data_IF_276418431734
#
_entry.id   IF_276418431734
#
_cell.length_a   1.000
_cell.length_b   1.000
_cell.length_c   1.000
_cell.angle_alpha   90.00
_cell.angle_beta   90.00
_cell.angle_gamma   90.00
#
_symmetry.space_group_name_H-M   'P 1'
#
loop_
_entity.id
_entity.type
_entity.pdbx_description
1 polymer ?
#
# COMPACT_ATOMS: atom_id res chain seq x y z
N UNK A 1 -28.81 -1.61 8.58
CA UNK A 1 -27.80 -0.78 8.98
C UNK A 1 -26.13 -1.54 9.54
N UNK A 2 -26.00 -2.36 8.67
CA UNK A 2 -24.56 -3.51 8.79
C UNK A 2 -23.63 -3.98 7.96
N UNK A 3 -23.42 -3.65 6.94
CA UNK A 3 -22.51 -4.39 5.90
C UNK A 3 -20.63 -3.56 5.95
N UNK A 4 -21.52 -2.19 5.76
CA UNK A 4 -20.63 -1.04 5.73
C UNK A 4 -19.55 -0.63 7.11
N UNK A 5 -20.21 -1.18 8.23
CA UNK A 5 -19.75 -1.11 9.46
C UNK A 5 -18.91 -1.87 9.46
N UNK A 6 -18.55 -2.95 9.17
CA UNK A 6 -17.91 -4.22 8.87
C UNK A 6 -16.68 -4.00 8.10
N UNK A 7 -16.76 -3.33 6.66
CA UNK A 7 -15.69 -2.91 5.80
C UNK A 7 -14.89 -1.95 6.46
N UNK A 8 -15.32 -0.64 7.16
CA UNK A 8 -14.33 -0.13 7.67
C UNK A 8 -13.90 -0.41 9.11
N UNK A 9 -14.26 -1.04 9.96
CA UNK A 9 -13.81 -1.96 11.01
C UNK A 9 -12.62 -2.39 10.57
N UNK A 10 -12.99 -3.56 9.69
CA UNK A 10 -11.27 -4.26 9.22
C UNK A 10 -10.43 -3.67 8.51
N UNK A 11 -10.98 -2.31 7.78
CA UNK A 11 -9.56 -1.45 7.56
C UNK A 11 -8.78 -1.35 8.45
N UNK A 12 -9.53 -0.33 9.44
CA UNK A 12 -8.87 0.10 10.58
C UNK A 12 -7.83 -0.76 11.11
N UNK A 13 -8.78 -1.59 11.69
CA UNK A 13 -7.84 -3.19 12.28
C UNK A 13 -7.08 -3.96 11.81
N UNK A 14 -6.81 -3.85 10.05
CA UNK A 14 -5.71 -3.86 9.12
C UNK A 14 -4.22 -2.92 9.90
N UNK A 15 -4.71 -2.04 9.52
CA UNK A 15 -4.17 -0.66 10.07
C UNK A 15 -3.53 -0.88 11.32
N UNK A 16 -4.14 -0.84 12.43
CA UNK A 16 -3.92 -1.41 13.98
C UNK A 16 -2.62 -2.24 14.16
N UNK A 17 -3.15 -3.49 13.49
CA UNK A 17 -1.92 -4.35 12.82
C UNK A 17 -0.53 -3.92 12.40
N UNK A 18 -0.20 -3.03 11.04
CA UNK A 18 0.47 -2.72 10.46
C UNK A 18 1.23 -1.65 11.43
N UNK A 19 0.28 -0.64 11.93
CA UNK A 19 0.62 0.73 12.69
C UNK A 19 1.61 -0.35 14.17
N UNK A 20 1.15 -1.61 14.77
CA UNK A 20 1.79 -2.10 16.04
C UNK A 20 3.15 -2.86 15.80
N UNK A 21 3.29 -3.23 14.48
CA UNK A 21 4.39 -3.52 13.65
C UNK A 21 5.19 -2.67 13.42
N UNK A 22 4.72 -1.48 12.90
CA UNK A 22 6.06 -0.77 12.68
C UNK A 22 6.84 -0.10 13.73
N UNK A 23 5.97 -0.16 14.88
CA UNK A 23 6.05 0.49 16.19
C UNK A 23 6.75 -0.33 17.10
N UNK A 24 6.76 -1.73 17.17
CA UNK A 24 7.52 -2.52 17.86
C UNK A 24 8.37 -3.29 17.29
N UNK A 25 8.84 -3.35 16.36
CA UNK A 25 9.76 -3.82 15.18
C UNK A 25 10.52 -2.61 15.11
N UNK A 26 11.85 -2.47 15.80
CA UNK A 26 12.84 -2.62 15.08
C UNK A 26 14.03 -3.58 15.50
N UNK A 27 13.79 -4.39 14.52
CA UNK A 27 15.00 -5.73 14.85
C UNK A 27 16.34 -4.88 14.41
N UNK A 28 17.29 -5.31 14.93
CA UNK A 28 18.87 -4.89 14.49
C UNK A 28 19.39 -5.78 13.34
N UNK A 29 20.17 -5.16 13.03
CA UNK A 29 20.92 -5.49 11.65
C UNK A 29 21.14 -6.78 11.64
N UNK A 30 20.96 -7.69 11.40
CA UNK A 30 21.60 -9.27 10.94
C UNK A 30 22.65 -9.23 9.67
N UNK A 31 23.65 -9.46 9.88
CA UNK A 31 24.42 -9.58 8.72
C UNK A 31 25.20 -11.01 8.77
N UNK A 32 25.07 -11.94 7.56
CA UNK A 32 25.96 -13.33 7.61
C UNK A 32 27.35 -12.76 7.32
N UNK A 33 28.79 -14.02 7.13
CA UNK A 33 29.83 -13.43 6.88
C UNK A 33 29.83 -13.05 5.25
N UNK A 34 29.09 -13.61 4.50
CA UNK A 34 28.81 -13.27 3.04
C UNK A 34 28.25 -11.90 2.96
N UNK A 35 27.42 -11.39 3.52
CA UNK A 35 26.95 -10.05 3.37
C UNK A 35 27.54 -8.72 4.04
N UNK A 36 28.69 -9.24 5.15
CA UNK A 36 29.75 -8.40 5.88
C UNK A 36 30.89 -7.80 4.44
N UNK A 37 31.33 -9.15 3.65
CA UNK A 37 32.80 -9.14 2.42
C UNK A 37 31.50 -8.50 1.41
N UNK A 38 30.16 -8.13 0.63
CA UNK A 38 29.33 -7.75 0.23
C UNK A 38 29.68 -6.00 0.30
N UNK A 39 29.18 -6.39 1.99
CA UNK A 39 29.26 -5.08 2.07
C UNK A 39 30.67 -4.55 2.31
N UNK A 40 31.67 -4.75 2.32
CA UNK A 40 33.21 -4.05 2.41
C UNK A 40 33.93 -4.15 1.46
N UNK A 41 33.29 -4.79 0.07
CA UNK A 41 34.05 -4.64 -0.90
C UNK A 41 33.72 -3.91 -2.11
N UNK A 42 32.13 -2.98 -1.39
CA UNK A 42 31.48 -2.25 -1.98
C UNK A 42 32.25 -0.94 -1.60
N UNK A 43 32.36 -0.29 -3.35
CA UNK A 43 32.95 1.08 -3.42
C UNK A 43 31.77 1.88 -3.74
N UNK A 44 30.44 1.93 -4.30
CA UNK A 44 29.28 2.34 -4.86
C UNK A 44 27.98 2.56 -4.65
N UNK A 45 27.56 3.52 -3.90
CA UNK A 45 26.18 3.75 -3.48
C UNK A 45 25.13 2.39 -4.10
N UNK A 46 24.21 1.53 -4.01
CA UNK A 46 23.83 0.91 -4.53
C UNK A 46 21.87 1.61 -5.08
N UNK A 47 22.08 2.31 -4.82
CA UNK A 47 20.24 3.39 -5.14
C UNK A 47 21.18 4.34 -6.21
N UNK A 48 22.04 5.32 -5.51
CA UNK A 48 22.55 6.82 -6.41
C UNK A 48 24.20 6.40 -7.33
N UNK A 49 24.61 5.38 -7.04
CA UNK A 49 25.71 5.00 -7.72
C UNK A 49 27.14 5.46 -7.81
N UNK A 50 27.11 6.59 -6.65
CA UNK A 50 28.23 7.84 -6.03
C UNK A 50 28.79 6.88 -5.48
N UNK A 51 30.28 7.11 -5.45
CA UNK A 51 31.00 6.64 -4.62
C UNK A 51 31.02 7.17 -3.18
N UNK A 52 31.62 6.02 -1.71
CA UNK A 52 31.62 7.18 -0.54
C UNK A 52 32.53 7.66 -0.28
N UNK A 53 32.06 8.72 0.88
CA UNK A 53 32.89 9.32 1.04
C UNK A 53 32.90 9.94 2.64
N UNK A 54 33.97 10.51 3.00
CA UNK A 54 33.57 11.07 4.68
C UNK A 54 32.32 11.60 5.38
N UNK A 55 31.98 12.69 4.24
CA UNK A 55 30.70 13.23 4.52
C UNK A 55 29.42 12.49 4.49
N UNK A 56 29.49 11.57 3.53
CA UNK A 56 28.75 10.74 3.02
C UNK A 56 28.96 9.37 2.87
N UNK A 57 29.43 8.78 4.24
CA UNK A 57 29.56 7.50 4.85
C UNK A 57 28.54 6.41 4.21
N UNK A 58 29.57 5.14 4.15
CA UNK A 58 29.15 4.00 4.07
C UNK A 58 28.10 3.81 4.98
N UNK A 59 26.75 2.76 4.73
CA UNK A 59 25.60 2.23 5.47
C UNK A 59 25.72 1.42 5.26
N UNK A 60 25.30 0.05 6.07
CA UNK A 60 24.31 -0.85 5.60
C UNK A 60 23.06 -0.68 5.79
N UNK A 61 22.07 -0.68 4.80
CA UNK A 61 20.42 -0.56 4.83
C UNK A 61 19.90 -1.89 5.02
N UNK A 62 18.88 -2.18 5.77
CA UNK A 62 18.63 -3.38 6.44
C UNK A 62 16.74 -3.29 6.92
N UNK A 63 16.37 -4.16 6.23
CA UNK A 63 15.20 -4.06 6.61
C UNK A 63 15.07 -4.26 8.60
N UNK A 64 13.85 -3.52 8.68
CA UNK A 64 13.46 -3.12 10.50
C UNK A 64 12.39 -4.27 11.27
N UNK A 65 11.61 -5.01 10.22
CA UNK A 65 11.33 -6.30 10.49
C UNK A 65 11.73 -7.27 10.34
N UNK A 66 12.49 -8.04 9.59
CA UNK A 66 13.69 -9.12 9.84
C UNK A 66 14.75 -8.74 10.24
N UNK A 67 15.50 -7.62 10.40
CA UNK A 67 17.22 -7.27 10.80
C UNK A 67 17.81 -7.60 9.28
N UNK A 68 17.30 -8.45 8.01
CA UNK A 68 17.95 -8.85 7.29
C UNK A 68 18.77 -7.35 6.25
N UNK A 69 19.70 -7.95 6.04
CA UNK A 69 20.93 -7.17 5.63
C UNK A 69 20.38 -7.27 3.73
N UNK A 70 19.95 -5.81 2.92
CA UNK A 70 19.32 -5.28 1.97
C UNK A 70 20.43 -5.06 1.09
N UNK A 71 21.36 -3.67 1.60
CA UNK A 71 21.42 -3.41 0.64
C UNK A 71 23.07 -2.22 1.24
N UNK A 72 23.80 -2.13 0.25
CA UNK A 72 24.87 -1.13 0.61
C UNK A 72 24.72 0.37 0.13
N UNK A 73 24.52 1.46 0.82
CA UNK A 73 24.01 2.55 0.96
C UNK A 73 25.13 3.77 1.30
N UNK A 74 25.17 5.38 0.73
CA UNK A 74 25.64 5.82 1.14
C UNK A 74 24.68 6.52 2.22
N UNK A 75 24.45 7.39 3.10
CA UNK A 75 24.04 7.31 4.72
C UNK A 75 22.93 8.75 4.15
N UNK A 76 23.07 9.27 2.83
CA UNK A 76 22.21 10.31 1.97
C UNK A 76 21.05 9.63 1.92
N UNK A 77 21.39 8.49 0.97
CA UNK A 77 20.13 7.72 0.59
C UNK A 77 19.40 6.66 1.31
N UNK A 78 20.44 6.05 2.11
CA UNK A 78 19.56 5.54 3.20
C UNK A 78 19.05 6.00 4.29
N UNK A 79 18.90 7.62 4.79
CA UNK A 79 17.83 8.54 5.18
C UNK A 79 16.76 8.79 4.35
N UNK A 80 17.09 8.65 3.27
CA UNK A 80 15.61 8.82 2.29
C UNK A 80 14.92 7.57 2.03
N UNK A 81 15.15 6.33 2.71
CA UNK A 81 14.29 5.20 2.94
C UNK A 81 13.76 5.00 4.32
N UNK A 82 12.50 5.84 4.10
CA UNK A 82 12.02 6.28 5.78
C UNK A 82 10.61 4.73 5.49
N UNK A 83 10.51 4.13 6.28
CA UNK A 83 9.34 3.25 6.58
C UNK A 83 8.43 4.51 6.62
N UNK A 84 7.04 4.17 5.94
CA UNK A 84 6.02 4.70 5.78
C UNK A 84 5.03 4.53 7.27
N UNK A 85 4.62 6.07 7.69
CA UNK A 85 3.96 6.50 8.95
C UNK A 85 2.22 5.60 8.33
N UNK A 86 2.17 5.59 6.97
CA UNK A 86 0.87 5.49 7.15
C UNK A 86 0.89 3.99 5.96
N UNK A 87 -0.35 3.49 5.94
CA UNK A 87 -0.93 2.27 4.97
C UNK A 87 -1.75 3.31 4.00
N UNK A 88 -0.89 2.80 2.95
CA UNK A 88 -1.68 3.74 1.38
C UNK A 88 -3.02 2.76 1.30
N UNK A 89 -4.31 3.70 1.07
CA UNK A 89 -5.33 2.71 0.65
C UNK A 89 -5.59 3.31 -0.90
N UNK A 90 -5.03 2.68 -1.86
CA UNK A 90 -5.31 3.38 -3.37
C UNK A 90 -6.38 2.67 -3.92
N UNK A 91 -7.64 3.69 -4.68
CA UNK A 91 -8.72 3.35 -5.22
C UNK A 91 -8.59 4.37 -6.17
N UNK A 92 -9.12 4.05 -7.80
CA UNK A 92 -8.73 4.54 -9.03
C UNK A 92 -10.15 5.38 -9.57
N UNK A 93 -9.92 7.05 -9.16
CA UNK A 93 -10.92 7.76 -9.39
C UNK A 93 -11.84 8.06 -8.58
N UNK A 94 -11.05 7.88 -7.18
CA UNK A 94 -11.84 8.23 -5.88
C UNK A 94 -12.25 9.59 -5.68
N UNK A 95 -12.16 10.31 -5.80
CA UNK A 95 -12.47 11.91 -6.26
C UNK A 95 -13.52 11.80 -6.76
N UNK A 96 -13.94 11.02 -7.52
CA UNK A 96 -15.04 11.66 -8.22
C UNK A 96 -16.58 10.96 -8.05
N UNK A 97 -16.25 9.67 -7.29
CA UNK A 97 -17.20 8.81 -6.92
C UNK A 97 -16.97 8.42 -5.32
N UNK A 98 -16.46 7.99 -4.84
CA UNK A 98 -16.42 6.94 -3.30
C UNK A 98 -16.09 8.29 -2.20
N UNK A 99 -15.31 9.00 -2.51
CA UNK A 99 -14.27 9.70 -1.61
C UNK A 99 -15.57 10.07 0.14
N UNK A 100 -16.82 11.33 -0.44
CA UNK A 100 -17.38 12.03 0.06
C UNK A 100 -18.41 10.85 1.25
N UNK A 101 -18.37 9.39 0.64
CA UNK A 101 -19.17 8.28 1.49
C UNK A 101 -18.39 7.86 2.22
N UNK A 102 -16.87 7.74 1.80
CA UNK A 102 -16.42 6.57 2.58
C UNK A 102 -15.88 7.64 3.83
N UNK A 103 -15.07 8.75 3.86
CA UNK A 103 -15.09 10.33 4.94
C UNK A 103 -16.29 10.34 5.87
N UNK A 104 -17.32 10.11 4.88
CA UNK A 104 -18.58 10.31 6.35
C UNK A 104 -18.81 9.32 7.10
N UNK A 105 -18.53 8.06 6.28
CA UNK A 105 -18.63 6.66 6.84
C UNK A 105 -17.29 6.34 8.56
N UNK A 106 -16.49 6.93 7.40
CA UNK A 106 -14.93 7.02 9.12
C UNK A 106 -15.18 8.04 10.09
N UNK A 107 -15.83 9.17 9.89
CA UNK A 107 -16.38 10.07 10.47
C UNK A 107 -17.39 9.59 11.54
N UNK A 108 -18.04 8.61 11.18
CA UNK A 108 -19.44 8.55 11.82
C UNK A 108 -18.74 6.77 13.13
N UNK A 109 -17.80 6.82 12.64
CA UNK A 109 -17.29 4.99 13.25
C UNK A 109 -17.19 5.20 14.51
N UNK A 110 -17.63 6.40 15.17
CA UNK A 110 -17.97 6.32 17.00
C UNK A 110 -15.99 6.45 17.53
N UNK A 111 -15.35 6.53 16.74
CA UNK A 111 -13.49 6.71 17.09
C UNK A 111 -13.36 7.81 16.72
N UNK A 112 -13.40 9.14 18.05
CA UNK A 112 -12.84 10.45 17.94
C UNK A 112 -11.12 10.66 16.93
N UNK A 113 -10.58 9.44 16.67
CA UNK A 113 -9.63 9.78 15.96
C UNK A 113 -10.03 10.53 14.77
N UNK A 114 -8.89 11.33 14.46
CA UNK A 114 -8.56 12.77 13.40
C UNK A 114 -8.82 12.09 12.43
N UNK A 115 -9.55 12.87 11.26
CA UNK A 115 -9.26 12.69 9.88
C UNK A 115 -8.80 13.76 9.02
N UNK A 116 -8.04 13.95 8.34
CA UNK A 116 -7.15 14.66 7.21
C UNK A 116 -7.71 15.33 6.37
N UNK A 117 -7.48 16.13 5.27
CA UNK A 117 -8.63 15.38 4.57
C UNK A 117 -7.33 16.98 3.28
N UNK A 118 -7.22 16.46 1.64
CA UNK A 118 -6.52 17.40 0.92
C UNK A 118 -7.76 17.58 0.25
N UNK A 119 -8.63 18.15 0.14
CA UNK A 119 -9.89 18.62 -0.73
C UNK A 119 -9.45 19.49 -2.09
N UNK A 120 -9.97 19.07 -2.95
CA UNK A 120 -9.80 20.14 -4.20
C UNK A 120 -11.21 21.14 -4.49
N UNK A 121 -12.46 20.45 -3.79
CA UNK A 121 -13.68 21.02 -3.83
C UNK A 121 -14.00 20.05 -2.61
N UNK A 122 -15.76 21.08 -2.00
CA UNK A 122 -16.30 20.66 -1.41
C UNK A 122 -16.48 18.71 -1.31
N UNK A 123 -16.79 18.02 -2.61
CA UNK A 123 -17.05 17.13 -2.65
C UNK A 123 -16.37 15.95 -3.46
N UNK A 124 -14.99 16.69 -3.87
CA UNK A 124 -13.90 16.40 -4.48
C UNK A 124 -12.83 16.33 -3.82
N UNK A 125 -12.10 14.87 -3.06
CA UNK A 125 -11.00 14.86 -2.12
C UNK A 125 -9.75 14.00 -3.09
N UNK A 126 -8.91 14.88 -2.78
CA UNK A 126 -7.36 14.42 -3.84
C UNK A 126 -6.77 13.20 -2.92
N UNK A 127 -7.06 13.44 -1.65
CA UNK A 127 -6.24 12.61 -0.87
C UNK A 127 -7.17 12.70 0.87
N UNK A 128 -7.57 11.29 1.56
CA UNK A 128 -7.69 11.37 2.91
C UNK A 128 -7.46 10.52 3.79
N UNK A 129 -6.89 10.98 5.21
CA UNK A 129 -6.39 10.34 6.13
C UNK A 129 -7.09 9.73 7.18
N UNK A 130 -7.55 8.69 7.94
CA UNK A 130 -7.80 8.41 9.10
C UNK A 130 -6.73 7.82 10.08
N UNK A 131 -6.61 8.51 11.19
CA UNK A 131 -5.69 8.38 12.32
C UNK A 131 -6.28 7.27 13.06
N UNK A 132 -4.94 5.97 13.21
CA UNK A 132 -5.47 5.23 14.25
C UNK A 132 -4.96 5.91 15.49
N UNK A 133 -3.81 6.56 15.15
CA UNK A 133 -3.04 7.28 16.28
C UNK A 133 -2.56 8.73 15.97
N UNK A 134 -1.69 9.10 17.10
CA UNK A 134 -0.91 10.56 16.34
C UNK A 134 -0.19 10.30 15.51
N UNK A 135 0.86 9.77 15.34
CA UNK A 135 1.77 9.05 14.34
C UNK A 135 1.22 8.10 13.46
N UNK A 136 0.39 7.42 12.80
CA UNK A 136 -0.02 6.46 12.13
C UNK A 136 -1.23 6.73 11.09
N UNK A 137 -1.18 6.65 10.23
CA UNK A 137 -2.50 6.76 9.37
C UNK A 137 -2.84 6.02 8.71
N UNK A 138 -3.88 5.40 7.75
CA UNK A 138 -4.69 4.93 6.61
C UNK A 138 -5.12 6.30 5.66
N UNK A 139 -4.28 5.99 4.65
CA UNK A 139 -4.14 7.24 3.81
C UNK A 139 -4.81 6.61 2.77
N UNK A 140 -5.69 7.26 1.99
CA UNK A 140 -6.67 7.15 0.70
C UNK A 140 -6.02 7.49 -0.22
N UNK A 141 -5.92 7.56 -1.44
CA UNK A 141 -5.20 7.90 -2.64
C UNK A 141 -5.75 7.76 -3.63
N UNK A 142 -5.89 9.06 -5.13
CA UNK A 142 -6.65 9.02 -5.90
C UNK A 142 -5.70 8.30 -7.12
N UNK A 143 -5.78 7.45 -7.41
CA UNK A 143 -4.73 6.65 -8.80
C UNK A 143 -4.80 7.56 -9.75
N UNK A 144 -6.41 7.77 -10.40
CA UNK A 144 -5.98 8.44 -11.32
C UNK A 144 -5.77 9.89 -11.15
N UNK A 145 -5.39 10.62 -10.28
CA UNK A 145 -4.16 11.62 -10.68
C UNK A 145 -3.13 11.54 -11.44
N UNK A 146 -2.20 9.95 -10.68
CA UNK A 146 -0.95 9.61 -11.50
C UNK A 146 -1.19 9.00 -12.74
N UNK A 147 -2.04 8.07 -12.91
CA UNK A 147 -2.79 7.49 -14.45
C UNK A 147 -4.19 8.12 -14.62
N UNK A 148 -3.94 9.14 -15.47
CA UNK A 148 -5.38 9.61 -16.21
C UNK A 148 -5.62 8.61 -17.40
N UNK A 149 -6.22 7.67 -17.25
CA UNK A 149 -6.84 6.46 -18.26
C UNK A 149 -7.53 5.52 -17.23
N UNK A 150 -8.51 5.36 -18.11
CA UNK A 150 -9.75 4.11 -17.34
C UNK A 150 -8.73 2.92 -17.06
N UNK A 151 -9.14 2.09 -16.02
CA UNK A 151 -8.67 1.22 -15.33
C UNK A 151 -9.04 0.04 -16.14
N UNK A 152 -9.44 -0.13 -17.63
CA UNK A 152 -9.69 -1.29 -18.57
C UNK A 152 -8.12 -1.01 -19.63
N UNK A 153 -8.46 0.46 -19.79
CA UNK A 153 -7.09 0.84 -20.16
C UNK A 153 -5.37 0.37 -19.65
N UNK A 154 -6.03 0.81 -18.79
CA UNK A 154 -4.73 0.66 -17.67
C UNK A 154 -4.22 -1.06 -17.47
N UNK A 155 -5.52 -2.01 -16.96
CA UNK A 155 -5.39 -3.38 -16.93
C UNK A 155 -4.80 -4.18 -18.33
N UNK A 156 -5.34 -3.43 -19.65
CA UNK A 156 -5.13 -4.37 -20.74
C UNK A 156 -3.53 -3.94 -21.01
N UNK A 157 -2.83 -2.30 -20.87
CA UNK A 157 -1.47 -2.08 -21.30
C UNK A 157 -0.60 -3.23 -20.22
N UNK A 158 -1.13 -4.07 -19.24
CA UNK A 158 0.02 -4.62 -18.15
C UNK A 158 0.10 -6.09 -18.96
N UNK A 159 1.40 -6.07 -19.27
CA UNK A 159 2.37 -7.42 -19.93
C UNK A 159 1.07 -8.49 -19.06
N UNK A 160 0.76 -9.58 -20.38
CA UNK A 160 -0.18 -11.04 -19.53
C UNK A 160 1.04 -11.99 -20.50
N UNK A 161 2.34 -11.67 -20.86
CA UNK A 161 2.85 -12.56 -21.08
C UNK A 161 3.48 -14.07 -20.11
N UNK A 162 3.25 -13.80 -18.84
CA UNK A 162 3.53 -15.07 -18.27
C UNK A 162 3.23 -14.90 -16.72
N UNK A 163 2.38 -13.90 -16.30
CA UNK A 163 1.82 -13.06 -15.47
C UNK A 163 2.89 -12.74 -13.92
N UNK A 164 4.07 -12.60 -14.45
CA UNK A 164 5.75 -12.36 -13.59
C UNK A 164 5.64 -11.53 -12.27
N UNK A 165 5.09 -9.94 -13.02
CA UNK A 165 4.16 -8.95 -12.62
C UNK A 165 3.58 -9.08 -11.45
N UNK A 166 2.88 -10.11 -11.49
CA UNK A 166 1.54 -10.67 -10.36
C UNK A 166 1.90 -11.68 -9.22
N UNK A 167 3.31 -11.58 -9.00
CA UNK A 167 3.96 -12.41 -8.07
C UNK A 167 2.78 -12.50 -6.57
N UNK A 168 2.44 -11.44 -6.06
CA UNK A 168 1.43 -11.43 -4.99
C UNK A 168 0.02 -11.95 -5.68
N UNK A 169 -0.58 -12.13 -6.40
CA UNK A 169 -1.58 -12.84 -6.62
C UNK A 169 -1.43 -13.94 -7.04
N UNK A 170 -0.69 -14.68 -7.67
CA UNK A 170 -0.12 -16.22 -7.60
C UNK A 170 -0.05 -16.70 -6.78
N UNK A 171 0.05 -16.10 -5.55
CA UNK A 171 0.03 -16.89 -4.28
C UNK A 171 -1.23 -17.49 -3.91
N UNK A 172 -2.54 -16.93 -4.50
CA UNK A 172 -3.28 -17.13 -4.15
C UNK A 172 -4.40 -17.71 -5.21
N UNK A 173 -3.97 -17.58 -6.28
CA UNK A 173 -4.81 -17.77 -7.39
C UNK A 173 -4.27 -18.92 -8.38
N UNK A 174 -4.71 -19.52 -8.96
CA UNK A 174 -4.32 -20.41 -9.67
C UNK A 174 -3.63 -20.56 -11.16
N UNK A 175 -2.75 -20.79 -11.77
CA UNK A 175 -2.55 -20.64 -13.59
C UNK A 175 -3.64 -20.41 -14.17
N UNK A 176 -5.05 -21.21 -14.51
CA UNK A 176 -5.85 -21.33 -14.84
C UNK A 176 -6.73 -19.88 -14.15
N UNK A 177 -6.51 -19.31 -13.38
CA UNK A 177 -7.66 -18.50 -12.86
C UNK A 177 -6.49 -16.86 -12.91
N UNK A 178 -5.67 -16.95 -13.44
CA UNK A 178 -4.48 -15.40 -13.77
C UNK A 178 -4.68 -14.57 -14.59
N UNK A 179 -5.47 -15.37 -15.57
CA UNK A 179 -6.03 -14.45 -16.94
C UNK A 179 -7.12 -13.64 -16.43
N UNK A 180 -7.77 -14.25 -15.26
CA UNK A 180 -8.89 -13.76 -15.08
C UNK A 180 -9.14 -12.62 -13.83
N UNK A 181 -8.19 -13.32 -13.19
CA UNK A 181 -7.70 -11.96 -11.74
C UNK A 181 -6.91 -10.97 -12.72
N UNK A 182 -6.29 -10.66 -13.54
CA UNK A 182 -5.35 -9.86 -14.01
C UNK A 182 -6.25 -8.93 -14.97
N UNK A 183 -7.44 -9.28 -15.82
CA UNK A 183 -7.92 -8.04 -16.05
C UNK A 183 -8.83 -7.26 -15.07
N UNK A 184 -9.40 -6.61 -16.04
CA UNK A 184 -10.21 -5.61 -15.05
C UNK A 184 -11.78 -6.13 -14.93
N UNK A 185 -12.19 -6.25 -13.25
CA UNK A 185 -13.34 -7.10 -12.99
C UNK A 185 -14.29 -6.31 -13.39
N UNK A 186 -15.65 -7.23 -13.78
CA UNK A 186 -17.16 -6.78 -13.81
C UNK A 186 -18.01 -6.83 -13.04
N UNK A 187 -18.42 -5.41 -12.33
CA UNK A 187 -19.38 -5.53 -11.59
C UNK A 187 -20.41 -5.69 -12.21
N UNK A 188 -21.51 -6.29 -11.02
CA UNK A 188 -22.95 -6.68 -11.75
C UNK A 188 -23.57 -5.64 -11.75
N UNK A 189 -23.99 -4.31 -11.73
CA UNK A 189 -24.85 -3.52 -11.28
C UNK A 189 -26.20 -3.88 -11.12
N UNK A 190 -26.42 -4.10 -12.21
CA UNK A 190 -28.29 -4.51 -12.81
C UNK A 190 -28.55 -6.11 -11.72
N UNK A 191 -27.58 -6.86 -11.22
CA UNK A 191 -28.08 -7.44 -10.55
C UNK A 191 -27.81 -7.42 -8.92
N UNK A 192 -27.01 -6.35 -8.36
CA UNK A 192 -26.76 -5.56 -6.93
C UNK A 192 -27.69 -4.81 -6.51
N UNK A 193 -29.33 -5.18 -6.22
CA UNK A 193 -29.83 -4.59 -6.24
C UNK A 193 -30.63 -4.65 -3.98
N UNK A 194 -29.69 -5.87 -3.87
CA UNK A 194 -30.23 -5.65 -2.57
C UNK A 194 -28.90 -6.61 -1.64
N UNK A 195 -28.30 -6.09 -0.42
CA UNK A 195 -27.41 -6.03 0.03
C UNK A 195 -27.09 -8.40 0.66
N UNK A 196 -28.20 -9.15 0.18
CA UNK A 196 -28.28 -10.46 0.19
C UNK A 196 -27.48 -10.84 -0.90
N UNK A 197 -27.86 -9.92 -2.11
CA UNK A 197 -27.21 -10.56 -3.66
C UNK A 197 -26.01 -10.06 -3.57
N UNK A 198 -25.18 -9.01 -2.57
CA UNK A 198 -23.86 -8.53 -2.39
C UNK A 198 -23.20 -9.64 -1.76
N UNK A 199 -23.91 -9.96 -0.67
CA UNK A 199 -23.05 -11.10 -0.16
C UNK A 199 -23.16 -12.35 -0.53
N UNK A 200 -24.09 -13.41 -1.47
CA UNK A 200 -23.87 -13.96 -2.08
C UNK A 200 -22.59 -14.28 -2.88
N UNK A 201 -22.50 -13.03 -3.87
CA UNK A 201 -21.05 -12.59 -4.82
C UNK A 201 -19.83 -13.34 -3.87
N UNK A 202 -20.10 -12.10 -2.81
CA UNK A 202 -18.83 -12.30 -1.60
C UNK A 202 -18.04 -13.62 -1.37
N UNK A 203 -19.26 -14.68 -1.24
CA UNK A 203 -19.15 -16.26 -1.09
C UNK A 203 -18.86 -17.49 -1.85
N UNK A 204 -19.19 -16.57 -3.14
CA UNK A 204 -18.93 -17.80 -4.98
C UNK A 204 -17.14 -17.37 -4.57
N UNK A 205 -16.20 -17.66 -3.45
CA UNK A 205 -14.86 -18.03 -3.88
C UNK A 205 -14.36 -19.63 -3.39
#
# INVERSE_FOLDING_TARGET
MLPTALSATYLLGVGEKIARLYKEVNVPIIMSVEDCHVHDVKTMCDLCSCTFSERNCKTAHHDHLSGRFLKTLCNTCNLKLKTPNFVPCYLHNLSNYDAHFIVTNLAGDGDNNRISVIANTEEKYISFSKYINNSFSVRFVDTCRFMASSLAHLAENLTSANFDKFREVAKVFTPSEMELVTRKGVYPYEYTDSWDKLDAISTAR
#
